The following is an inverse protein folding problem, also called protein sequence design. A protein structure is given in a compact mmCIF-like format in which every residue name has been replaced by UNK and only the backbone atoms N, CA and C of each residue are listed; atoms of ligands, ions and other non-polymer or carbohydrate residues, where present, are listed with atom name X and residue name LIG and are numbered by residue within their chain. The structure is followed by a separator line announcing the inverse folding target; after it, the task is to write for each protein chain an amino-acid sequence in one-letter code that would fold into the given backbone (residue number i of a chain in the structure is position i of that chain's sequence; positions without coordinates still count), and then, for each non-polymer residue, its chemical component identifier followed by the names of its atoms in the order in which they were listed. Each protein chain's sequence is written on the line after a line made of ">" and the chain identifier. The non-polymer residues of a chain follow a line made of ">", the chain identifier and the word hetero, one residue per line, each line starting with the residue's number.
data_IF_662088459749
#
_entry.id   IF_662088459749
#
_cell.length_a   1.000
_cell.length_b   1.000
_cell.length_c   1.000
_cell.angle_alpha   90.00
_cell.angle_beta   90.00
_cell.angle_gamma   90.00
#
_symmetry.space_group_name_H-M   'P 1'
#
loop_
_entity.id
_entity.type
_entity.pdbx_description
1 polymer ?
#
# COMPACT_ATOMS: atom_id res chain seq x y z
N UNK A 1 54.38 37.22 -53.94
CA UNK A 1 52.98 36.08 -53.52
C UNK A 1 52.80 35.54 -52.08
N UNK A 2 52.09 36.04 -51.58
CA UNK A 2 51.83 35.14 -50.15
C UNK A 2 50.73 34.39 -50.34
N UNK A 3 50.54 33.26 -50.27
CA UNK A 3 49.64 31.96 -49.96
C UNK A 3 49.45 32.13 -48.81
N UNK A 4 47.92 32.60 -48.50
CA UNK A 4 47.46 32.69 -47.00
C UNK A 4 46.98 31.13 -47.25
N UNK A 5 47.04 30.15 -46.46
CA UNK A 5 46.19 28.72 -46.02
C UNK A 5 45.18 28.78 -45.14
N UNK A 6 44.23 28.78 -45.43
CA UNK A 6 42.80 29.02 -44.61
C UNK A 6 42.77 27.42 -44.28
N UNK A 7 43.70 26.80 -42.90
CA UNK A 7 42.39 25.97 -42.31
C UNK A 7 41.67 25.73 -41.97
N UNK A 8 39.97 25.35 -42.33
CA UNK A 8 39.16 25.17 -42.34
C UNK A 8 39.40 24.40 -41.25
N UNK A 9 38.91 24.88 -39.45
CA UNK A 9 38.54 23.93 -38.80
C UNK A 9 37.19 23.71 -38.55
N UNK A 10 36.92 22.06 -39.33
CA UNK A 10 35.17 21.63 -39.27
C UNK A 10 35.18 21.30 -37.35
N UNK A 11 34.30 22.54 -36.72
CA UNK A 11 33.86 21.97 -35.30
C UNK A 11 33.09 20.71 -35.82
N UNK A 12 33.00 19.55 -35.52
CA UNK A 12 31.95 18.82 -35.21
C UNK A 12 31.71 18.93 -34.15
N UNK A 13 30.29 19.99 -33.71
CA UNK A 13 29.36 19.45 -32.80
C UNK A 13 28.99 17.91 -32.82
N UNK A 14 29.59 17.26 -32.20
CA UNK A 14 28.75 15.78 -31.11
C UNK A 14 27.36 16.79 -30.73
N UNK A 15 26.04 16.86 -30.81
CA UNK A 15 25.41 16.36 -30.53
C UNK A 15 25.06 15.43 -29.46
N UNK A 16 25.71 15.47 -28.52
CA UNK A 16 25.41 14.36 -27.71
C UNK A 16 23.97 14.28 -27.30
N UNK A 17 22.78 13.46 -28.25
CA UNK A 17 22.21 13.06 -27.89
C UNK A 17 22.01 12.06 -26.56
N UNK A 18 21.44 12.78 -25.44
CA UNK A 18 21.52 12.05 -23.97
C UNK A 18 20.17 10.88 -24.07
N UNK A 19 20.73 9.60 -24.48
CA UNK A 19 20.50 8.47 -24.77
C UNK A 19 19.54 8.54 -23.19
N UNK A 20 18.24 7.67 -23.17
CA UNK A 20 17.61 7.57 -22.17
C UNK A 20 17.58 5.99 -22.13
N UNK A 21 17.30 5.65 -21.03
CA UNK A 21 16.27 3.90 -20.85
C UNK A 21 15.23 4.16 -20.49
N UNK A 22 14.22 3.19 -21.45
CA UNK A 22 12.72 3.06 -21.33
C UNK A 22 12.52 2.28 -20.40
N UNK A 23 12.42 1.80 -19.17
CA UNK A 23 11.93 0.37 -18.68
C UNK A 23 10.16 0.11 -18.67
N UNK A 24 9.57 -0.36 -19.85
CA UNK A 24 8.59 -1.23 -19.90
C UNK A 24 7.43 -1.47 -18.56
N UNK A 25 6.40 -1.19 -18.74
CA UNK A 25 5.37 -1.68 -17.61
C UNK A 25 4.77 -2.37 -18.13
N UNK A 26 4.58 -2.59 -19.27
CA UNK A 26 3.56 -3.96 -20.52
C UNK A 26 3.84 -5.14 -20.51
N UNK A 27 3.30 -5.70 -21.09
CA UNK A 27 3.57 -7.45 -20.99
C UNK A 27 4.56 -7.84 -21.14
N UNK A 28 5.38 -6.66 -22.28
CA UNK A 28 6.83 -7.23 -22.12
C UNK A 28 8.02 -6.77 -21.36
N UNK A 29 7.25 -6.56 -20.07
CA UNK A 29 8.49 -6.58 -18.95
C UNK A 29 8.95 -8.38 -18.18
N UNK A 30 10.09 -8.11 -17.85
CA UNK A 30 10.15 -10.04 -16.88
C UNK A 30 9.89 -9.97 -16.15
N UNK A 31 10.15 -8.76 -15.29
CA UNK A 31 9.73 -8.84 -13.48
C UNK A 31 9.22 -6.86 -13.56
N UNK A 32 7.84 -7.12 -13.39
CA UNK A 32 7.38 -5.77 -12.99
C UNK A 32 7.58 -5.10 -11.33
N UNK A 33 8.27 -6.00 -10.64
CA UNK A 33 8.05 -5.63 -9.40
C UNK A 33 9.56 -5.24 -8.91
N UNK A 34 10.64 -5.53 -9.53
CA UNK A 34 11.98 -5.25 -10.05
C UNK A 34 11.63 -4.00 -10.33
N UNK A 35 11.27 -3.45 -11.36
CA UNK A 35 11.15 -2.77 -12.31
C UNK A 35 10.99 -1.20 -11.33
N UNK A 36 9.59 -1.61 -9.76
CA UNK A 36 9.88 -0.51 -9.41
C UNK A 36 11.55 -0.14 -8.29
N UNK A 37 11.44 -1.72 -7.95
CA UNK A 37 12.99 -1.52 -7.14
C UNK A 37 14.00 -0.47 -8.07
N UNK A 38 14.03 -0.32 -9.48
CA UNK A 38 15.10 -0.15 -10.00
C UNK A 38 14.47 1.81 -9.70
N UNK A 39 13.33 1.86 -10.09
CA UNK A 39 12.99 3.45 -10.15
C UNK A 39 13.27 4.30 -8.70
N UNK A 40 12.97 3.31 -7.52
CA UNK A 40 13.32 3.79 -6.08
C UNK A 40 14.85 3.78 -6.08
N UNK A 41 16.25 2.81 -6.35
CA UNK A 41 17.11 2.63 -6.59
C UNK A 41 17.61 4.37 -7.11
N UNK A 42 17.39 4.81 -8.04
CA UNK A 42 17.50 5.26 -9.11
C UNK A 42 17.59 6.92 -8.26
N UNK A 43 16.44 7.00 -7.44
CA UNK A 43 16.03 8.18 -6.95
C UNK A 43 16.87 8.16 -5.57
N UNK A 44 16.87 6.94 -5.04
CA UNK A 44 18.21 7.13 -4.24
C UNK A 44 19.46 7.77 -4.40
N UNK A 45 20.19 7.34 -5.27
CA UNK A 45 21.28 7.69 -5.77
C UNK A 45 21.35 9.26 -6.66
N UNK A 46 19.70 10.08 -6.40
CA UNK A 46 19.72 11.33 -6.47
C UNK A 46 19.48 11.29 -8.38
N UNK A 47 18.93 10.15 -9.02
CA UNK A 47 18.52 10.43 -10.64
C UNK A 47 17.28 10.42 -10.40
N UNK A 48 16.45 11.76 -11.00
CA UNK A 48 15.58 11.80 -11.05
C UNK A 48 14.68 11.01 -12.45
N UNK A 49 13.79 10.46 -12.54
CA UNK A 49 13.14 9.81 -13.34
C UNK A 49 11.34 10.31 -13.82
N UNK A 50 11.19 10.17 -15.02
CA UNK A 50 9.79 10.79 -15.18
C UNK A 50 9.05 9.19 -15.23
N UNK A 51 7.68 8.76 -14.70
CA UNK A 51 7.06 7.76 -14.40
C UNK A 51 6.02 8.10 -15.56
N UNK A 52 5.74 7.41 -17.09
CA UNK A 52 4.99 7.73 -17.65
C UNK A 52 3.67 6.78 -17.61
N UNK A 53 2.56 7.99 -16.75
CA UNK A 53 1.32 6.82 -16.68
C UNK A 53 1.00 6.98 -17.91
N UNK A 54 -0.37 5.31 -18.09
CA UNK A 54 -0.27 5.02 -19.15
C UNK A 54 -0.02 4.64 -20.32
N UNK A 55 1.38 5.17 -20.54
CA UNK A 55 2.53 5.07 -21.39
C UNK A 55 2.72 3.40 -21.37
N UNK A 56 2.33 2.39 -22.17
CA UNK A 56 2.72 0.96 -22.17
C UNK A 56 3.18 0.07 -20.87
N UNK A 57 1.62 0.52 -19.74
CA UNK A 57 1.34 0.05 -18.12
C UNK A 57 2.10 1.02 -17.59
N UNK A 58 2.68 2.11 -17.80
CA UNK A 58 3.22 2.94 -16.87
C UNK A 58 4.47 2.99 -16.77
N UNK A 59 4.97 3.11 -17.37
CA UNK A 59 6.73 2.70 -18.41
C UNK A 59 7.10 3.56 -17.18
N UNK A 60 8.72 3.52 -16.91
CA UNK A 60 9.44 4.57 -16.31
C UNK A 60 10.81 5.05 -17.55
N UNK A 61 10.70 6.27 -17.65
CA UNK A 61 11.95 7.05 -18.33
C UNK A 61 12.96 7.54 -17.59
N UNK A 62 14.40 7.14 -18.14
CA UNK A 62 15.13 8.22 -17.33
C UNK A 62 16.02 8.32 -17.86
N UNK A 63 17.47 9.12 -17.53
CA UNK A 63 18.86 9.64 -18.08
C UNK A 63 19.47 7.80 -18.37
N UNK A 64 20.02 7.82 -19.45
CA UNK A 64 21.46 6.69 -19.93
C UNK A 64 22.23 6.76 -18.87
N UNK A 65 22.58 6.30 -18.01
CA UNK A 65 24.24 5.76 -17.09
C UNK A 65 23.99 4.25 -17.20
N UNK A 66 25.55 4.00 -16.98
CA UNK A 66 26.04 2.91 -16.96
C UNK A 66 25.68 1.71 -15.55
N UNK A 67 25.64 2.76 -14.55
CA UNK A 67 25.16 2.18 -13.33
C UNK A 67 23.80 1.47 -13.32
N UNK A 68 22.50 2.32 -13.93
CA UNK A 68 21.24 2.01 -14.18
C UNK A 68 20.65 0.83 -15.08
N UNK A 69 22.06 0.65 -16.26
CA UNK A 69 21.90 -0.62 -17.27
C UNK A 69 22.49 -1.89 -16.31
N UNK A 70 23.27 -1.47 -15.53
CA UNK A 70 24.00 -3.18 -14.90
C UNK A 70 22.99 -3.23 -14.02
N UNK A 71 22.45 -2.08 -13.30
CA UNK A 71 21.76 -2.97 -12.20
C UNK A 71 19.99 -3.60 -13.12
N UNK A 72 19.56 -2.88 -14.30
CA UNK A 72 18.72 -3.15 -14.83
C UNK A 72 18.66 -5.24 -15.04
N UNK A 73 20.60 -5.27 -15.69
CA UNK A 73 21.20 -6.43 -16.02
C UNK A 73 20.80 -7.32 -14.57
N UNK A 74 21.53 -7.22 -13.76
CA UNK A 74 21.61 -7.61 -12.29
C UNK A 74 20.43 -8.35 -11.93
N UNK A 75 19.13 -7.58 -11.62
CA UNK A 75 18.35 -8.21 -11.16
C UNK A 75 17.35 -8.64 -12.42
N UNK A 76 17.30 -8.69 -13.79
CA UNK A 76 16.77 -9.07 -14.69
C UNK A 76 15.71 -8.72 -15.60
N UNK A 77 15.84 -7.53 -14.89
CA UNK A 77 14.33 -6.41 -15.74
C UNK A 77 14.58 -6.06 -17.36
N UNK A 78 13.41 -6.25 -17.79
CA UNK A 78 13.33 -5.61 -19.43
C UNK A 78 13.69 -4.24 -19.58
N UNK A 79 14.52 -3.58 -20.33
CA UNK A 79 14.94 -1.98 -20.59
C UNK A 79 15.55 -1.83 -22.03
N UNK A 80 15.08 -0.61 -22.60
CA UNK A 80 14.98 -0.32 -24.23
C UNK A 80 16.08 1.16 -23.76
N UNK A 81 17.25 1.48 -24.42
CA UNK A 81 18.04 2.57 -25.16
C UNK A 81 17.37 3.44 -25.82
N UNK A 82 16.33 4.45 -25.62
CA UNK A 82 15.86 5.24 -26.59
C UNK A 82 17.00 6.97 -26.55
N UNK A 83 17.10 6.67 -28.22
CA UNK A 83 17.43 8.62 -29.08
C UNK A 83 16.57 9.07 -28.28
N UNK A 84 16.85 10.53 -28.96
CA UNK A 84 16.04 11.91 -28.57
C UNK A 84 15.05 11.77 -29.43
N UNK A 85 15.08 10.93 -31.06
CA UNK A 85 14.04 10.91 -31.99
C UNK A 85 12.90 10.07 -31.13
N UNK A 86 13.53 9.23 -30.78
CA UNK A 86 12.02 7.98 -30.21
C UNK A 86 12.05 8.77 -28.77
N UNK A 87 12.60 9.39 -27.86
CA UNK A 87 11.98 10.42 -27.20
C UNK A 87 10.95 11.31 -27.15
N UNK A 88 11.03 11.85 -28.47
CA UNK A 88 10.12 12.87 -28.91
C UNK A 88 9.03 12.06 -29.59
N UNK A 89 9.09 10.71 -30.10
CA UNK A 89 8.29 10.64 -30.17
C UNK A 89 6.74 9.62 -29.11
N UNK A 90 7.78 9.38 -28.10
CA UNK A 90 6.80 8.79 -26.53
C UNK A 90 5.90 10.28 -26.03
N UNK A 91 6.70 11.30 -26.09
CA UNK A 91 6.00 12.53 -25.87
C UNK A 91 4.92 12.60 -26.13
N UNK A 92 4.90 13.00 -27.63
CA UNK A 92 4.15 13.11 -28.51
C UNK A 92 2.78 11.91 -28.60
N UNK A 93 3.27 11.03 -28.20
CA UNK A 93 2.13 10.18 -27.96
C UNK A 93 1.51 10.05 -26.77
N UNK A 94 2.13 10.35 -25.66
CA UNK A 94 1.58 10.77 -24.44
C UNK A 94 0.47 12.30 -24.22
N UNK A 95 0.80 12.62 -25.24
CA UNK A 95 0.61 14.76 -25.23
C UNK A 95 -0.80 14.32 -26.25
N UNK A 96 -0.89 13.30 -26.99
CA UNK A 96 -1.95 13.14 -27.99
C UNK A 96 -3.09 11.75 -27.08
N UNK A 97 -2.76 11.03 -25.98
CA UNK A 97 -3.65 10.31 -25.50
C UNK A 97 -4.28 10.76 -24.15
N UNK A 98 -4.68 9.68 -23.45
CA UNK A 98 -5.12 9.89 -21.59
C UNK A 98 -3.82 9.44 -20.99
N UNK A 99 -2.45 9.85 -21.22
CA UNK A 99 -1.32 9.87 -20.69
C UNK A 99 -0.62 10.96 -20.34
N UNK A 100 0.40 11.15 -19.43
CA UNK A 100 0.83 12.32 -18.62
C UNK A 100 1.99 11.75 -17.59
N UNK A 101 3.20 12.57 -18.09
CA UNK A 101 4.42 12.48 -17.21
C UNK A 101 4.50 12.59 -15.70
N UNK A 102 5.11 12.65 -14.99
CA UNK A 102 4.84 12.46 -13.60
C UNK A 102 6.86 12.55 -13.29
N UNK A 103 7.04 13.82 -12.84
CA UNK A 103 8.31 13.60 -12.38
C UNK A 103 9.04 13.04 -11.04
N UNK A 104 9.59 11.96 -10.84
CA UNK A 104 10.14 11.52 -9.74
C UNK A 104 10.85 12.04 -9.26
N UNK A 105 11.24 12.71 -8.28
CA UNK A 105 12.72 13.78 -7.82
C UNK A 105 13.47 12.94 -6.42
N UNK A 106 13.15 12.03 -5.42
CA UNK A 106 13.25 11.54 -4.63
C UNK A 106 12.29 10.33 -4.15
N UNK A 107 13.42 9.08 -3.67
CA UNK A 107 12.43 8.04 -3.11
C UNK A 107 11.99 8.59 -1.19
N UNK A 108 10.94 8.33 -1.33
CA UNK A 108 9.90 8.22 0.09
C UNK A 108 10.81 7.13 1.24
N UNK A 109 11.14 8.02 2.40
CA UNK A 109 11.24 7.57 3.46
C UNK A 109 10.49 6.71 4.22
N UNK A 110 10.62 4.78 4.06
CA UNK A 110 9.08 4.14 4.36
C UNK A 110 9.05 3.90 5.82
N UNK A 111 8.06 4.06 6.65
CA UNK A 111 7.90 2.97 7.93
C UNK A 111 6.91 1.91 7.45
N UNK A 112 7.07 0.99 8.26
CA UNK A 112 6.14 -0.47 8.38
C UNK A 112 6.39 -0.52 9.47
N UNK A 113 4.60 -0.60 10.27
CA UNK A 113 4.20 -0.53 11.44
C UNK A 113 3.53 -1.73 11.98
N UNK A 114 4.56 -2.72 12.29
CA UNK A 114 4.50 -4.36 12.58
C UNK A 114 5.62 -4.45 13.97
N UNK A 115 4.96 -5.56 15.05
CA UNK A 115 5.49 -5.92 15.92
C UNK A 115 7.16 -6.62 15.99
N UNK A 116 8.20 -5.88 17.12
CA UNK A 116 9.16 -6.22 16.98
C UNK A 116 9.28 -7.77 16.63
N UNK A 117 8.62 -8.87 17.09
CA UNK A 117 8.88 -10.28 17.13
C UNK A 117 8.00 -10.86 15.96
N UNK A 118 8.39 -11.69 15.23
CA UNK A 118 8.35 -12.73 13.88
C UNK A 118 6.75 -13.17 14.42
N UNK A 119 5.62 -12.76 13.22
CA UNK A 119 4.62 -13.24 13.27
C UNK A 119 4.43 -14.51 12.74
N UNK A 120 3.43 -15.47 13.06
CA UNK A 120 2.72 -16.69 12.41
C UNK A 120 2.21 -16.34 11.17
N UNK A 121 2.48 -14.88 10.71
CA UNK A 121 1.70 -15.01 9.33
C UNK A 121 2.82 -14.16 8.47
N UNK A 122 3.01 -13.63 7.40
CA UNK A 122 3.83 -12.70 6.53
C UNK A 122 2.58 -11.13 6.36
N UNK A 123 3.68 -10.43 5.52
CA UNK A 123 3.46 -9.09 5.13
C UNK A 123 3.32 -8.88 3.65
N UNK A 124 2.50 -9.04 3.18
CA UNK A 124 2.58 -8.66 1.54
C UNK A 124 3.17 -7.72 1.19
N UNK A 125 3.63 -6.70 2.13
CA UNK A 125 4.17 -5.29 1.11
C UNK A 125 5.90 -5.50 1.48
N UNK A 126 5.75 -6.20 3.11
CA UNK A 126 6.93 -6.16 3.45
C UNK A 126 7.98 -7.21 2.12
N UNK A 127 7.05 -8.11 1.81
CA UNK A 127 7.42 -9.48 0.85
C UNK A 127 7.90 -8.58 -0.39
N UNK A 128 6.97 -7.64 -0.73
CA UNK A 128 7.16 -6.73 -2.32
C UNK A 128 8.16 -5.58 -2.15
N UNK A 129 8.38 -4.72 -0.86
CA UNK A 129 9.78 -4.31 -1.12
C UNK A 129 11.25 -4.78 -0.47
N UNK A 130 11.01 -6.06 -0.46
CA UNK A 130 12.20 -6.90 0.01
C UNK A 130 12.66 -7.64 -1.06
N UNK A 131 11.47 -7.78 -2.03
CA UNK A 131 11.74 -8.87 -3.14
C UNK A 131 12.28 -7.42 -4.59
N UNK A 132 11.58 -6.31 -4.57
CA UNK A 132 11.99 -5.03 -5.08
C UNK A 132 13.26 -4.24 -4.75
N UNK A 133 14.22 -4.52 -3.87
CA UNK A 133 15.01 -4.44 -2.79
C UNK A 133 14.52 -2.77 -2.41
N UNK A 134 13.60 -2.44 -2.31
CA UNK A 134 13.49 -1.16 -1.68
C UNK A 134 13.69 -1.12 0.16
N UNK A 135 13.98 -0.30 0.52
CA UNK A 135 14.64 0.02 1.80
C UNK A 135 13.29 0.51 2.50
N UNK A 136 12.91 -0.35 4.24
CA UNK A 136 12.45 0.44 4.73
C UNK A 136 12.59 0.12 6.08
N UNK A 137 12.31 0.79 7.45
CA UNK A 137 12.26 0.53 8.55
C UNK A 137 10.88 0.09 9.32
N UNK A 138 10.51 -0.69 10.11
CA UNK A 138 10.17 -1.42 11.03
C UNK A 138 9.83 0.02 12.55
N UNK A 139 8.88 0.38 12.50
CA UNK A 139 8.40 0.92 13.88
C UNK A 139 6.82 -0.17 14.69
N UNK A 140 6.84 0.35 15.71
CA UNK A 140 5.89 -0.07 16.11
C UNK A 140 5.07 0.92 17.20
N UNK A 141 4.49 0.68 18.44
CA UNK A 141 3.86 1.44 19.44
C UNK A 141 4.45 2.26 20.28
N UNK A 142 5.73 1.85 20.39
CA UNK A 142 6.77 2.79 21.17
C UNK A 142 7.58 4.21 20.17
N UNK A 143 7.91 3.29 19.10
CA UNK A 143 8.10 4.94 18.08
C UNK A 143 6.98 5.76 18.11
N UNK A 144 5.63 5.12 17.45
CA UNK A 144 4.96 6.05 16.91
C UNK A 144 4.35 7.09 18.46
N UNK A 145 4.32 6.53 19.41
CA UNK A 145 4.04 7.12 21.07
C UNK A 145 5.68 7.96 20.99
N UNK A 146 6.48 7.75 21.33
CA UNK A 146 7.78 8.82 20.87
C UNK A 146 7.79 10.09 19.95
N UNK A 147 7.16 9.79 18.98
CA UNK A 147 6.92 10.37 17.60
C UNK A 147 7.55 10.11 16.76
N UNK A 148 8.46 9.50 16.20
CA UNK A 148 9.14 9.10 15.26
C UNK A 148 8.50 8.69 14.14
N UNK A 149 6.95 8.65 13.88
CA UNK A 149 6.69 8.88 12.65
C UNK A 149 6.89 10.22 11.78
N UNK A 150 6.95 10.96 12.10
CA UNK A 150 7.54 11.98 11.72
C UNK A 150 8.35 12.51 10.78
N UNK A 151 9.61 11.31 11.32
CA UNK A 151 10.51 11.20 9.89
C UNK A 151 10.40 10.29 8.83
N UNK A 152 9.50 10.06 8.62
CA UNK A 152 8.91 9.52 7.72
C UNK A 152 7.72 10.30 6.33
N UNK A 153 7.97 9.55 5.43
CA UNK A 153 7.07 10.40 4.23
C UNK A 153 5.94 9.19 3.98
N UNK A 154 6.50 8.14 3.96
CA UNK A 154 5.08 6.75 4.03
C UNK A 154 5.22 5.39 5.14
N UNK A 155 3.77 5.26 5.65
CA UNK A 155 3.29 4.33 6.51
C UNK A 155 2.64 3.10 5.81
N UNK A 156 3.44 1.94 6.75
CA UNK A 156 2.40 0.83 5.86
C UNK A 156 1.65 0.15 7.30
N UNK A 157 0.83 -0.27 7.06
CA UNK A 157 -0.30 -0.95 8.05
C UNK A 157 -0.77 -2.28 7.27
N UNK A 158 -0.55 -3.31 8.03
CA UNK A 158 -1.44 -4.47 7.33
C UNK A 158 -2.29 -5.15 8.10
N UNK A 159 -2.16 -6.02 9.06
CA UNK A 159 -2.68 -6.79 9.38
C UNK A 159 -3.05 -6.29 11.15
N UNK A 160 -2.02 -5.16 11.84
CA UNK A 160 -2.51 -4.49 12.85
C UNK A 160 -4.20 -4.56 13.58
N UNK A 161 -4.08 -4.69 14.50
CA UNK A 161 -5.01 -4.69 15.73
C UNK A 161 -5.42 -3.56 16.24
N UNK A 162 -6.13 -2.08 15.69
CA UNK A 162 -5.96 -1.22 16.32
C UNK A 162 -7.85 -1.19 17.90
N UNK A 163 -8.29 -1.52 17.48
CA UNK A 163 -9.11 -2.38 18.24
C UNK A 163 -9.00 -3.05 20.11
N UNK A 164 -7.49 -3.23 20.40
CA UNK A 164 -7.38 -4.22 21.30
C UNK A 164 -7.64 -5.53 21.21
N UNK A 165 -8.03 -5.96 20.54
CA UNK A 165 -8.84 -7.39 20.55
C UNK A 165 -8.09 -8.72 19.95
N UNK A 166 -6.76 -8.15 20.09
CA UNK A 166 -5.71 -9.05 19.71
C UNK A 166 -5.46 -9.76 18.23
N UNK A 167 -6.34 -9.09 17.18
CA UNK A 167 -6.78 -9.84 16.03
C UNK A 167 -7.44 -10.49 15.92
N UNK A 168 -8.35 -10.60 17.03
CA UNK A 168 -10.20 -11.13 16.58
C UNK A 168 -9.75 -12.80 16.79
N UNK A 169 -8.19 -13.20 17.02
CA UNK A 169 -7.76 -14.51 16.99
C UNK A 169 -7.98 -15.63 18.38
N UNK A 170 -8.66 -15.14 19.13
CA UNK A 170 -9.29 -15.63 20.84
C UNK A 170 -10.16 -16.76 20.49
N UNK A 171 -10.95 -17.17 19.20
CA UNK A 171 -11.65 -18.04 19.16
C UNK A 171 -10.62 -19.62 18.68
N UNK A 172 -9.95 -18.90 18.21
CA UNK A 172 -8.79 -20.63 17.78
C UNK A 172 -7.96 -20.51 18.02
N UNK A 173 -7.24 -19.86 19.13
CA UNK A 173 -5.53 -19.14 18.89
C UNK A 173 -5.43 -18.94 20.47
N UNK A 174 -6.24 -18.72 21.50
CA UNK A 174 -5.90 -18.35 22.78
C UNK A 174 -5.45 -19.13 23.84
N UNK A 175 -5.23 -20.37 23.03
CA UNK A 175 -4.51 -21.43 24.02
C UNK A 175 -2.85 -21.48 23.15
N UNK A 176 -2.57 -21.05 22.19
CA UNK A 176 -1.07 -21.10 21.60
C UNK A 176 -0.48 -20.24 22.12
N UNK A 177 0.96 -20.46 22.32
CA UNK A 177 1.99 -20.08 22.81
C UNK A 177 2.11 -18.51 22.11
N UNK A 178 2.23 -18.60 21.27
CA UNK A 178 2.32 -17.34 20.24
C UNK A 178 1.32 -16.00 20.73
N UNK A 179 -0.04 -16.40 21.05
CA UNK A 179 -0.89 -15.92 21.20
C UNK A 179 -0.64 -15.26 22.62
N UNK A 180 -0.69 -16.19 23.29
CA UNK A 180 -0.15 -15.57 25.05
C UNK A 180 0.63 -14.88 24.96
N UNK A 181 1.75 -15.15 24.03
CA UNK A 181 3.12 -14.25 24.26
C UNK A 181 2.54 -12.84 23.84
N UNK A 182 1.89 -12.58 22.00
CA UNK A 182 1.31 -11.30 22.06
C UNK A 182 0.55 -10.54 22.91
N UNK A 183 -0.32 -11.50 23.73
CA UNK A 183 -0.80 -10.76 24.41
C UNK A 183 -0.15 -10.30 25.54
N UNK A 184 0.57 -11.08 26.28
CA UNK A 184 1.41 -10.16 27.39
C UNK A 184 2.42 -8.79 27.19
N UNK A 185 2.60 -9.44 25.99
CA UNK A 185 4.00 -8.20 25.24
C UNK A 185 2.65 -6.74 25.47
N UNK A 186 2.20 -6.94 24.04
CA UNK A 186 0.82 -5.87 24.29
C UNK A 186 0.63 -5.08 25.43
N UNK A 187 0.14 -6.21 26.45
CA UNK A 187 -0.05 -5.57 27.68
C UNK A 187 0.99 -5.07 28.78
N UNK A 188 1.75 -5.40 28.47
CA UNK A 188 3.53 -4.98 29.19
C UNK A 188 3.50 -3.45 28.63
N UNK A 189 3.28 -3.26 27.03
CA UNK A 189 3.39 -1.78 26.41
C UNK A 189 2.78 -0.78 26.69
N UNK A 190 1.58 -1.88 26.82
CA UNK A 190 0.27 -0.40 27.51
C UNK A 190 0.45 0.00 29.15
N UNK A 191 0.92 -1.12 29.81
CA UNK A 191 1.45 -0.66 30.79
C UNK A 191 2.63 0.28 30.92
N UNK A 192 3.87 0.23 30.15
CA UNK A 192 4.92 1.04 29.97
C UNK A 192 4.91 2.60 29.97
N UNK A 193 3.77 2.42 28.91
CA UNK A 193 3.09 3.70 28.43
C UNK A 193 1.88 4.40 29.32
N UNK A 194 1.58 3.64 30.58
CA UNK A 194 0.29 4.25 31.70
C UNK A 194 -0.95 3.67 31.03
N UNK A 195 -1.06 3.13 30.13
CA UNK A 195 -2.04 2.53 29.38
C UNK A 195 -3.33 1.58 30.59
N UNK A 196 -4.22 1.90 30.84
CA UNK A 196 -5.16 0.66 31.81
C UNK A 196 -5.31 -0.31 31.12
N UNK A 197 -5.48 -0.17 29.48
CA UNK A 197 -5.50 -2.11 28.66
C UNK A 197 -4.62 -1.38 27.44
N UNK A 198 -4.67 -2.42 26.57
CA UNK A 198 -4.23 -3.03 25.70
C UNK A 198 -5.13 -1.76 24.20
N UNK A 199 -6.73 -2.35 24.46
CA UNK A 199 -7.30 -1.50 24.22
C UNK A 199 -7.31 0.23 24.10
N UNK A 200 -6.94 0.57 25.69
CA UNK A 200 -6.90 1.98 25.50
C UNK A 200 -5.29 2.12 24.83
N UNK A 201 -4.23 1.92 25.06
CA UNK A 201 -3.00 2.06 24.10
C UNK A 201 -3.39 2.18 22.61
N UNK A 202 -4.01 0.80 21.83
CA UNK A 202 -4.29 0.56 20.43
C UNK A 202 -5.20 1.86 19.60
N UNK A 203 -6.08 2.37 20.69
CA UNK A 203 -7.35 3.49 19.92
C UNK A 203 -6.37 5.05 20.35
N UNK A 204 -5.09 5.13 20.77
CA UNK A 204 -4.33 6.31 20.92
C UNK A 204 -3.05 6.24 19.56
N UNK A 205 -2.88 4.87 18.93
CA UNK A 205 -1.89 5.00 17.90
C UNK A 205 -2.63 5.75 17.01
N UNK A 206 -4.25 5.14 16.24
CA UNK A 206 -4.44 5.97 15.35
C UNK A 206 -4.59 7.29 15.21
N UNK A 207 -5.19 8.04 16.52
CA UNK A 207 -4.97 9.64 16.46
C UNK A 207 -3.75 10.08 16.20
N UNK A 208 -2.57 9.36 16.54
CA UNK A 208 -1.28 9.83 16.10
C UNK A 208 -1.04 9.98 14.54
N UNK A 209 -1.77 8.72 14.10
CA UNK A 209 -1.17 8.29 12.80
C UNK A 209 -2.07 9.09 12.26
N UNK A 210 -3.57 9.85 12.36
CA UNK A 210 -4.29 10.64 11.83
C UNK A 210 -3.60 11.73 11.93
N UNK A 211 -3.34 12.40 13.04
CA UNK A 211 -2.37 13.72 12.93
C UNK A 211 -0.85 13.75 11.80
N UNK A 212 -0.28 12.69 11.82
CA UNK A 212 0.50 12.19 11.08
C UNK A 212 0.56 12.60 9.43
N UNK A 213 -0.87 12.02 8.95
CA UNK A 213 -1.46 12.02 7.61
C UNK A 213 -1.97 13.47 7.47
N UNK A 214 -2.31 13.85 8.55
CA UNK A 214 -2.97 15.57 8.33
C UNK A 214 -1.98 16.72 7.99
N UNK A 215 -0.68 15.95 8.78
CA UNK A 215 0.64 17.02 8.54
C UNK A 215 0.86 16.76 7.08
N UNK A 216 0.54 15.93 6.28
CA UNK A 216 1.15 15.82 4.82
C UNK A 216 2.34 13.86 4.32
N UNK A 217 1.68 13.26 6.10
CA UNK A 217 1.92 12.06 5.49
C UNK A 217 1.30 10.94 4.42
N UNK A 218 1.70 10.12 4.12
CA UNK A 218 0.92 8.87 2.90
C UNK A 218 0.65 7.41 4.39
N UNK A 219 -0.47 7.36 4.02
CA UNK A 219 -0.43 6.07 4.47
C UNK A 219 -0.71 4.95 3.60
N UNK A 220 -0.72 3.58 3.72
CA UNK A 220 -1.06 3.09 2.88
C UNK A 220 -1.44 1.54 4.22
N UNK A 221 -2.80 1.39 4.23
CA UNK A 221 -3.02 0.22 4.80
C UNK A 221 -3.66 -1.32 4.08
N UNK A 222 -3.31 -2.05 4.41
CA UNK A 222 -3.98 -3.44 3.77
C UNK A 222 -4.47 -4.55 5.03
N UNK A 223 -5.34 -5.25 4.64
CA UNK A 223 -6.34 -6.14 5.51
C UNK A 223 -7.13 -5.34 6.49
N UNK A 224 -6.98 -6.20 7.99
CA UNK A 224 -7.48 -5.66 8.97
C UNK A 224 -7.05 -4.72 9.78
N UNK A 225 -6.15 -3.72 9.25
CA UNK A 225 -5.61 -2.71 9.55
C UNK A 225 -6.51 -1.61 9.03
N UNK A 226 -7.69 -2.19 7.99
CA UNK A 226 -7.92 -0.75 7.31
C UNK A 226 -9.47 -0.78 7.81
N UNK A 227 -10.13 -1.35 8.64
CA UNK A 227 -11.48 -1.48 9.42
C UNK A 227 -11.33 -0.69 10.89
N UNK A 228 -9.80 -1.69 11.29
CA UNK A 228 -10.31 -1.60 12.73
C UNK A 228 -9.10 -0.03 13.03
N UNK A 229 -8.63 0.44 12.09
CA UNK A 229 -7.82 1.52 11.84
C UNK A 229 -8.89 2.72 12.36
N UNK A 230 -9.68 2.85 11.49
CA UNK A 230 -11.37 3.47 11.33
C UNK A 230 -12.24 3.39 12.88
N UNK A 231 -12.54 1.90 12.58
CA UNK A 231 -13.17 1.65 14.05
C UNK A 231 -12.64 1.93 15.56
N UNK A 232 -11.14 2.46 15.58
CA UNK A 232 -10.73 2.58 16.28
C UNK A 232 -10.77 4.24 16.70
N UNK A 233 -10.82 5.15 15.66
CA UNK A 233 -10.99 6.46 15.61
C UNK A 233 -12.44 6.59 15.81
N UNK A 234 -13.57 5.86 15.61
CA UNK A 234 -14.59 6.41 15.92
C UNK A 234 -15.09 5.96 17.20
N UNK A 235 -14.22 4.66 18.08
CA UNK A 235 -14.27 4.19 18.98
C UNK A 235 -13.97 5.22 20.01
N UNK A 236 -13.63 6.67 20.23
CA UNK A 236 -12.72 7.05 21.15
C UNK A 236 -13.22 6.88 22.55
N UNK A 237 -14.89 7.78 22.31
CA UNK A 237 -15.68 7.68 24.06
C UNK A 237 -15.71 6.43 24.50
N UNK A 238 -16.00 5.51 23.61
CA UNK A 238 -16.79 3.99 24.24
C UNK A 238 -15.71 2.63 24.48
N UNK A 239 -16.11 1.66 25.31
CA UNK A 239 -15.62 0.14 25.19
C UNK A 239 -16.16 -0.05 24.25
N UNK A 240 -15.30 -0.82 23.02
CA UNK A 240 -15.82 -2.15 22.36
C UNK A 240 -14.95 -3.50 22.28
N UNK A 241 -14.23 -3.50 23.38
CA UNK A 241 -13.83 -4.76 23.41
C UNK A 241 -14.01 -5.30 24.62
N UNK A 242 -14.12 -6.87 24.20
CA UNK A 242 -15.34 -7.70 25.13
C UNK A 242 -14.15 -7.81 26.14
N UNK A 243 -14.56 -8.35 27.25
CA UNK A 243 -14.20 -8.30 28.86
C UNK A 243 -12.75 -9.75 28.88
N UNK A 244 -13.47 -10.70 27.94
CA UNK A 244 -11.98 -11.78 27.58
C UNK A 244 -10.18 -11.05 26.86
N UNK A 245 -10.93 -9.63 26.67
CA UNK A 245 -9.64 -9.08 25.78
C UNK A 245 -8.80 -8.49 26.68
N UNK A 246 -9.48 -7.62 27.98
CA UNK A 246 -8.96 -6.64 29.37
C UNK A 246 -9.51 -6.72 30.28
N UNK A 247 -10.13 -7.31 30.63
CA UNK A 247 -11.12 -7.90 31.28
C UNK A 247 -11.97 -6.54 32.43
N UNK A 248 -12.36 -5.68 31.02
CA UNK A 248 -13.76 -4.77 31.54
C UNK A 248 -14.69 -5.45 30.69
N UNK A 249 -15.79 -4.52 31.18
CA UNK A 249 -17.34 -4.68 30.61
C UNK A 249 -17.52 -4.02 29.45
N UNK A 250 -17.59 -4.51 28.34
CA UNK A 250 -17.94 -3.27 27.02
C UNK A 250 -19.40 -2.68 27.42
N UNK A 251 -18.75 -1.41 26.80
CA UNK A 251 -20.05 -0.67 26.90
C UNK A 251 -21.72 -0.95 26.26
N UNK A 252 -22.11 -1.32 27.05
CA UNK A 252 -23.65 -1.85 26.24
C UNK A 252 -24.04 -0.76 25.37
N UNK A 253 -23.60 0.63 25.34
CA UNK A 253 -24.22 1.75 24.85
C UNK A 253 -23.28 2.08 23.65
N UNK A 254 -21.92 1.42 23.93
CA UNK A 254 -20.68 1.39 22.55
C UNK A 254 -21.60 2.42 21.44
N UNK A 255 -22.54 1.32 20.70
CA UNK A 255 -23.30 1.84 19.24
C UNK A 255 -23.52 3.31 19.01
N UNK A 256 -24.32 3.69 20.23
CA UNK A 256 -24.75 5.36 20.37
C UNK A 256 -23.68 6.14 20.85
N UNK A 257 -22.31 5.63 20.95
CA UNK A 257 -21.39 6.38 21.29
C UNK A 257 -20.10 6.45 19.85
N UNK A 258 -20.30 5.43 19.35
CA UNK A 258 -19.30 5.53 18.04
C UNK A 258 -19.39 7.11 17.51
N UNK A 259 -18.30 8.08 17.08
CA UNK A 259 -18.58 9.24 16.60
C UNK A 259 -17.47 9.05 15.46
N UNK A 260 -18.27 8.92 14.51
CA UNK A 260 -17.99 9.00 12.91
C UNK A 260 -17.56 9.74 12.32
N UNK A 261 -17.55 10.92 13.17
CA UNK A 261 -17.19 12.62 12.39
C UNK A 261 -15.78 12.13 12.87
N UNK A 262 -14.83 11.48 13.69
CA UNK A 262 -13.65 10.85 13.82
C UNK A 262 -12.86 9.83 12.88
N UNK A 263 -13.59 8.85 12.23
CA UNK A 263 -13.19 8.40 11.11
C UNK A 263 -13.09 8.99 10.14
N UNK A 264 -12.11 8.38 9.14
CA UNK A 264 -11.58 8.94 7.66
C UNK A 264 -12.26 8.27 6.82
N UNK A 265 -12.33 7.14 6.45
CA UNK A 265 -12.96 6.16 5.69
C UNK A 265 -14.81 5.68 6.01
N UNK A 266 -15.01 5.21 7.02
CA UNK A 266 -16.46 4.38 7.08
C UNK A 266 -17.28 5.38 7.93
N UNK A 267 -18.18 5.37 7.42
CA UNK A 267 -19.66 5.81 8.88
C UNK A 267 -20.64 4.23 8.73
N UNK A 268 -21.48 4.41 9.88
CA UNK A 268 -23.03 4.22 9.72
C UNK A 268 -23.06 2.57 9.78
N UNK A 269 -21.51 1.86 10.40
CA UNK A 269 -21.43 0.69 10.18
C UNK A 269 -21.99 0.09 11.68
N UNK A 270 -22.07 -1.48 11.65
CA UNK A 270 -22.31 -1.89 13.21
C UNK A 270 -20.95 -2.99 13.08
N UNK A 271 -20.75 -2.67 14.52
CA UNK A 271 -19.44 -3.90 15.29
C UNK A 271 -19.75 -4.91 15.29
N UNK A 272 -19.07 -6.25 15.33
CA UNK A 272 -19.31 -7.18 15.80
C UNK A 272 -18.41 -7.75 17.03
N UNK A 273 -18.99 -7.55 18.53
CA UNK A 273 -18.71 -7.38 19.63
C UNK A 273 -18.03 -8.75 20.16
N UNK A 274 -18.91 -9.96 19.58
CA UNK A 274 -18.87 -11.34 19.95
C UNK A 274 -16.91 -11.62 19.42
N UNK A 275 -16.09 -12.27 20.74
CA UNK A 275 -15.17 -12.73 20.81
C UNK A 275 -14.45 -13.97 19.87
N UNK A 276 -15.90 -14.67 19.54
CA UNK A 276 -15.93 -15.58 18.38
C UNK A 276 -16.41 -15.50 17.01
N UNK A 277 -16.37 -13.83 16.55
CA UNK A 277 -16.54 -13.59 15.69
C UNK A 277 -15.50 -13.36 15.10
N UNK A 278 -14.82 -13.18 13.90
CA UNK A 278 -13.41 -12.97 13.33
C UNK A 278 -13.22 -11.81 12.54
N UNK A 279 -14.53 -11.33 12.30
CA UNK A 279 -14.67 -9.82 11.56
C UNK A 279 -15.31 -8.96 12.66
N UNK A 280 -14.65 -7.52 12.39
CA UNK A 280 -14.46 -6.45 13.39
C UNK A 280 -16.09 -5.86 13.24
N UNK A 281 -16.39 -5.79 12.18
CA UNK A 281 -17.48 -4.61 12.27
C UNK A 281 -18.01 -5.46 10.51
N UNK A 282 -19.82 -4.86 10.17
CA UNK A 282 -20.20 -5.15 8.78
C UNK A 282 -19.26 -4.02 7.46
N UNK A 283 -18.60 -3.63 7.82
CA UNK A 283 -17.55 -2.82 6.95
C UNK A 283 -17.06 -4.02 5.81
N UNK A 284 -16.50 -5.16 6.07
CA UNK A 284 -15.94 -6.24 5.10
C UNK A 284 -17.66 -6.87 4.81
N UNK A 285 -17.22 -7.85 4.34
CA UNK A 285 -18.02 -8.80 4.04
C UNK A 285 -18.65 -9.88 5.42
N UNK A 286 -19.75 -10.13 4.71
CA UNK A 286 -20.32 -10.81 6.53
C UNK A 286 -20.19 -12.41 6.49
N UNK A 287 -19.19 -12.36 7.56
CA UNK A 287 -19.55 -13.51 8.50
C UNK A 287 -19.75 -14.83 7.43
N UNK A 288 -21.04 -14.78 7.05
CA UNK A 288 -21.96 -15.73 6.71
C UNK A 288 -21.68 -16.01 5.00
N UNK A 289 -21.02 -15.10 4.72
CA UNK A 289 -20.64 -14.97 3.23
C UNK A 289 -19.03 -15.82 2.90
N UNK A 290 -18.49 -16.17 3.66
CA UNK A 290 -16.60 -16.99 3.95
C UNK A 290 -17.19 -18.18 3.35
N UNK A 291 -18.13 -19.13 3.40
CA UNK A 291 -18.46 -20.58 3.25
C UNK A 291 -18.61 -20.26 1.79
N UNK A 292 -19.47 -19.12 1.22
CA UNK A 292 -20.17 -18.67 -0.20
C UNK A 292 -19.47 -17.96 -0.77
N UNK A 293 -17.62 -17.84 -0.62
CA UNK A 293 -17.09 -16.93 -1.31
C UNK A 293 -16.99 -17.58 -2.33
N UNK A 294 -16.58 -17.01 -3.43
CA UNK A 294 -16.17 -17.31 -4.97
C UNK A 294 -14.84 -18.25 -4.78
N UNK A 295 -14.58 -19.34 -5.97
CA UNK A 295 -12.93 -19.59 -5.02
C UNK A 295 -12.57 -19.10 -6.34
N UNK A 296 -10.98 -19.10 -5.83
CA UNK A 296 -10.26 -17.97 -6.56
C UNK A 296 -10.33 -17.64 -8.27
N UNK A 297 -10.48 -18.51 -8.71
CA UNK A 297 -10.88 -18.45 -10.05
C UNK A 297 -12.43 -17.57 -10.62
N UNK A 298 -12.86 -17.33 -9.74
CA UNK A 298 -14.20 -16.36 -9.56
C UNK A 298 -14.28 -15.04 -9.24
N UNK A 299 -13.48 -15.34 -8.69
CA UNK A 299 -12.80 -13.80 -7.71
C UNK A 299 -12.15 -12.56 -8.05
N UNK A 300 -12.47 -11.80 -8.66
CA UNK A 300 -11.64 -10.50 -9.05
C UNK A 300 -12.59 -9.86 -9.20
N UNK A 301 -11.25 -8.40 -9.14
CA UNK A 301 -11.97 -7.02 -9.00
C UNK A 301 -11.34 -5.97 -9.98
N UNK A 302 -12.11 -5.29 -10.72
CA UNK A 302 -11.46 -3.92 -11.53
C UNK A 302 -11.00 -2.50 -11.36
N UNK A 303 -10.05 -2.57 -12.11
CA UNK A 303 -9.65 -1.11 -11.65
C UNK A 303 -10.54 0.03 -12.25
N UNK A 304 -10.43 0.97 -11.79
CA UNK A 304 -10.91 2.37 -12.52
C UNK A 304 -9.87 3.19 -13.36
N UNK A 305 -10.54 3.00 -14.68
CA UNK A 305 -9.85 4.22 -15.49
C UNK A 305 -10.02 5.54 -15.49
N UNK A 306 -8.88 6.09 -14.86
CA UNK A 306 -9.10 7.68 -14.28
C UNK A 306 -8.15 8.51 -15.52
N UNK A 307 -8.62 10.07 -15.70
CA UNK A 307 -8.02 10.61 -16.19
C UNK A 307 -6.27 11.21 -16.54
N UNK A 308 -5.49 10.80 -17.09
CA UNK A 308 -3.93 10.74 -16.55
C UNK A 308 -3.98 12.59 -16.30
N UNK A 309 -4.46 13.02 -16.92
CA UNK A 309 -4.39 14.75 -17.82
C UNK A 309 -4.63 15.42 -15.84
N UNK A 310 -5.86 14.85 -15.35
CA UNK A 310 -6.75 15.66 -14.42
C UNK A 310 -6.39 15.08 -13.12
N UNK A 311 -6.37 13.36 -13.11
CA UNK A 311 -6.76 12.51 -11.93
C UNK A 311 -5.19 11.55 -11.60
N UNK A 312 -4.12 12.74 -11.70
CA UNK A 312 -2.66 11.88 -12.09
C UNK A 312 -2.26 11.22 -10.26
N UNK A 313 -3.26 11.16 -9.50
CA UNK A 313 -2.61 10.32 -8.17
C UNK A 313 -3.53 9.20 -8.46
N UNK A 314 -5.09 9.11 -8.79
CA UNK A 314 -5.71 7.96 -9.07
C UNK A 314 -5.41 7.14 -9.90
N UNK A 315 -4.40 7.99 -11.10
CA UNK A 315 -4.11 7.08 -12.18
C UNK A 315 -2.97 6.93 -11.95
N UNK A 316 -1.55 7.21 -10.98
CA UNK A 316 -0.46 6.73 -10.97
C UNK A 316 -0.61 5.09 -9.72
N UNK A 317 -1.84 5.25 -8.79
CA UNK A 317 -2.51 4.32 -7.80
C UNK A 317 -2.87 3.27 -8.92
N UNK A 318 -3.75 3.17 -10.19
CA UNK A 318 -4.36 2.65 -10.56
C UNK A 318 -3.55 1.75 -11.63
N UNK A 319 -2.27 2.21 -11.43
CA UNK A 319 -0.84 1.76 -13.18
C UNK A 319 -1.14 0.37 -13.07
N UNK A 320 -1.50 -0.41 -14.40
CA UNK A 320 -1.36 -1.91 -14.42
C UNK A 320 -0.56 -2.48 -15.73
N UNK A 321 -0.35 -3.23 -16.25
CA UNK A 321 -0.32 -3.92 -17.40
C UNK A 321 -1.73 -5.30 -17.57
N UNK A 322 -2.65 -4.86 -16.69
CA UNK A 322 -4.16 -5.60 -16.79
C UNK A 322 -4.63 -4.54 -15.90
N UNK A 323 -6.56 -4.29 -16.49
CA UNK A 323 -7.50 -3.65 -15.53
C UNK A 323 -8.29 -4.63 -14.56
N UNK A 324 -7.89 -5.74 -14.78
CA UNK A 324 -9.05 -7.04 -13.88
C UNK A 324 -7.66 -7.75 -13.36
N UNK A 325 -7.88 -7.40 -11.79
CA UNK A 325 -7.32 -8.45 -10.60
C UNK A 325 -7.75 -9.81 -9.82
N UNK A 326 -7.41 -10.34 -9.94
CA UNK A 326 -7.72 -11.80 -8.82
C UNK A 326 -8.00 -11.15 -7.77
N UNK A 327 -9.17 -11.47 -7.35
CA UNK A 327 -9.54 -10.80 -5.91
C UNK A 327 -8.79 -12.07 -5.29
N UNK A 328 -8.58 -11.80 -3.76
CA UNK A 328 -7.90 -12.63 -2.79
C UNK A 328 -8.59 -11.82 -0.87
N UNK A 329 -8.60 -12.88 -0.22
CA UNK A 329 -9.29 -12.30 0.90
C UNK A 329 -8.38 -12.33 2.33
N UNK A 330 -8.54 -12.21 3.27
CA UNK A 330 -8.53 -11.12 4.38
C UNK A 330 -9.20 -11.20 5.45
N UNK A 331 -8.49 -10.90 6.80
CA UNK A 331 -9.49 -10.54 7.61
C UNK A 331 -10.23 -9.39 7.38
N UNK A 332 -10.35 -8.20 6.83
CA UNK A 332 -10.91 -7.69 5.81
C UNK A 332 -10.51 -7.95 4.30
N UNK A 333 -11.44 -8.67 3.72
CA UNK A 333 -11.44 -8.55 2.68
C UNK A 333 -12.29 -8.13 1.54
N UNK A 334 -12.73 -6.86 1.79
CA UNK A 334 -13.09 -5.54 1.22
C UNK A 334 -14.35 -5.06 1.59
N UNK A 335 -14.33 -3.72 1.25
CA UNK A 335 -15.40 -2.88 1.71
C UNK A 335 -16.54 -2.70 1.57
N UNK A 336 -17.79 -2.65 2.16
CA UNK A 336 -19.31 -2.62 1.63
C UNK A 336 -19.18 -1.09 1.55
N UNK A 337 -19.39 -0.41 -0.16
CA UNK A 337 -19.82 0.84 -0.39
C UNK A 337 -20.93 1.52 0.17
N UNK A 338 -21.94 1.29 0.91
CA UNK A 338 -22.55 1.92 1.72
C UNK A 338 -22.38 2.25 2.87
N UNK A 339 -21.02 2.34 3.59
CA UNK A 339 -20.92 2.50 4.71
C UNK A 339 -19.08 3.37 4.69
N UNK A 340 -18.60 3.82 3.03
CA UNK A 340 -18.16 4.50 2.64
C UNK A 340 -18.66 6.09 2.75
N UNK A 341 -17.87 6.97 3.39
CA UNK A 341 -18.11 8.64 3.27
C UNK A 341 -18.03 8.75 1.71
N UNK A 342 -18.83 9.82 1.67
CA UNK A 342 -18.80 10.58 0.03
C UNK A 342 -17.62 10.98 -0.44
N UNK A 343 -16.72 11.06 0.17
CA UNK A 343 -15.33 11.88 -0.05
C UNK A 343 -14.51 10.69 -1.01
N UNK A 344 -14.99 9.27 -0.55
CA UNK A 344 -13.67 8.34 -0.76
C UNK A 344 -13.71 8.23 -2.03
N UNK A 345 -12.90 7.89 -2.31
CA UNK A 345 -12.53 7.85 -4.34
C UNK A 345 -12.43 6.17 -4.18
N UNK A 346 -13.41 5.27 -4.96
CA UNK A 346 -13.19 3.93 -5.09
C UNK A 346 -11.99 3.92 -6.41
N UNK A 347 -11.41 3.07 -6.17
CA UNK A 347 -10.01 2.67 -7.19
C UNK A 347 -9.94 1.14 -8.11
N UNK A 348 -11.07 0.28 -7.53
CA UNK A 348 -11.13 -0.90 -7.46
C UNK A 348 -12.48 -1.52 -6.77
N UNK A 349 -13.25 -2.18 -7.79
CA UNK A 349 -14.52 -3.21 -7.18
C UNK A 349 -14.86 -4.28 -7.78
N UNK A 350 -15.63 -4.69 -7.02
CA UNK A 350 -15.79 -6.33 -7.75
C UNK A 350 -17.07 -5.87 -8.48
N UNK A 351 -17.18 -6.55 -9.93
CA UNK A 351 -17.96 -5.75 -10.49
C UNK A 351 -19.81 -6.58 -10.36
N UNK A 352 -19.38 -7.41 -9.34
CA UNK A 352 -20.92 -8.07 -9.63
C UNK A 352 -21.34 -8.44 -7.60
N UNK A 353 -20.59 -7.56 -7.30
CA UNK A 353 -20.99 -7.20 -5.70
C UNK A 353 -21.19 -5.71 -5.06
N UNK A 354 -21.52 -5.50 -4.01
CA UNK A 354 -21.77 -3.92 -3.40
C UNK A 354 -20.52 -3.49 -2.59
N UNK A 355 -19.36 -4.73 -3.05
CA UNK A 355 -18.21 -4.31 -2.16
C UNK A 355 -16.75 -3.74 -3.21
N UNK A 356 -16.21 -3.02 -2.18
CA UNK A 356 -14.94 -2.50 -3.22
C UNK A 356 -13.85 -2.87 -2.65
N UNK A 357 -13.25 -2.79 -3.03
CA UNK A 357 -11.00 -3.85 -2.93
C UNK A 357 -10.16 -2.52 -2.53
N UNK A 358 -10.27 -1.78 -3.69
CA UNK A 358 -9.17 -0.55 -3.39
C UNK A 358 -9.68 0.69 -3.28
N UNK A 359 -9.55 1.53 -2.34
CA UNK A 359 -9.92 2.79 -2.06
C UNK A 359 -8.80 4.31 -2.03
N UNK A 360 -9.24 5.06 -1.87
CA UNK A 360 -8.26 6.28 -2.20
C UNK A 360 -9.14 7.26 -1.21
N UNK A 361 -8.24 8.69 -0.61
CA UNK A 361 -9.12 9.23 0.42
C UNK A 361 -7.70 10.57 0.52
N UNK A 362 -7.92 11.71 0.61
CA UNK A 362 -7.56 12.81 1.50
C UNK A 362 -7.80 13.36 3.09
N UNK A 363 -6.46 13.31 4.01
CA UNK A 363 -7.29 13.82 5.06
C UNK A 363 -6.09 14.94 5.42
N UNK A 364 -6.60 16.26 5.32
CA UNK A 364 -5.47 17.24 5.57
C UNK A 364 -4.68 17.40 4.30
N UNK A 365 -3.80 17.36 4.59
CA UNK A 365 -2.09 17.64 3.95
C UNK A 365 -1.86 16.63 3.39
N UNK A 366 -2.17 15.37 3.74
CA UNK A 366 -1.30 14.00 3.30
C UNK A 366 -2.86 13.24 3.11
N UNK A 367 -2.78 11.87 2.74
CA UNK A 367 -3.55 10.89 1.86
C UNK A 367 -3.29 9.21 2.24
N UNK A 368 -4.24 9.24 2.18
CA UNK A 368 -4.30 7.15 2.31
C UNK A 368 -5.17 6.49 1.32
N UNK A 369 -4.62 5.30 0.98
CA UNK A 369 -4.84 4.38 0.52
C UNK A 369 -4.98 3.20 1.04
N UNK A 370 -6.48 2.60 1.00
CA UNK A 370 -6.65 1.29 1.16
C UNK A 370 -6.90 0.13 0.40
N UNK A 371 -6.83 -1.27 0.54
CA UNK A 371 -6.67 -2.47 -0.07
C UNK A 371 -6.95 -3.49 0.84
N UNK A 372 -8.36 -3.94 -0.09
CA UNK A 372 -9.08 -4.92 1.28
C UNK A 372 -8.41 -6.59 0.62
N UNK A 373 -7.84 -7.17 1.98
CA UNK A 373 -7.59 -8.57 1.69
C UNK A 373 -6.03 -8.53 1.93
N UNK A 374 -5.25 -10.06 2.50
CA UNK A 374 -4.58 -9.78 2.65
C UNK A 374 -2.91 -10.11 1.95
N UNK A 375 -2.70 -11.36 1.18
CA UNK A 375 -1.98 -11.53 -0.22
C UNK A 375 -2.11 -11.55 -1.87
N UNK A 376 -1.96 -11.28 -2.33
CA UNK A 376 -2.58 -10.80 -3.68
C UNK A 376 -2.46 -11.96 -4.32
N UNK A 377 -1.44 -12.87 -4.22
CA UNK A 377 -0.93 -14.63 -4.51
C UNK A 377 -1.45 -15.45 -3.76
N UNK A 378 -1.68 -15.02 -2.31
CA UNK A 378 -2.26 -16.25 -1.80
C UNK A 378 -3.95 -16.39 -1.35
N UNK A 379 -5.03 -16.99 -2.04
CA UNK A 379 -6.04 -16.32 -2.04
C UNK A 379 -6.93 -16.48 -0.56
N UNK A 380 -6.18 -17.68 0.09
CA UNK A 380 -6.54 -17.53 1.32
C UNK A 380 -5.40 -17.69 2.19
N UNK A 381 -5.33 -16.81 2.88
CA UNK A 381 -3.75 -17.12 3.66
C UNK A 381 -4.30 -17.23 5.06
N UNK A 382 -3.73 -18.18 5.23
CA UNK A 382 -3.88 -19.02 6.98
C UNK A 382 -2.86 -18.71 7.56
N UNK A 383 -3.21 -18.51 9.46
CA UNK A 383 -1.88 -18.11 10.16
C UNK A 383 -0.71 -19.92 10.53
N UNK A 384 0.14 -19.57 10.11
CA UNK A 384 1.40 -20.78 9.79
C UNK A 384 1.44 -21.21 8.43
N UNK A 385 0.72 -20.56 7.76
CA UNK A 385 1.32 -20.77 5.95
C UNK A 385 2.44 -20.39 5.65
N UNK A 386 3.27 -20.61 4.88
CA UNK A 386 4.57 -20.33 4.38
C UNK A 386 4.22 -18.99 3.75
N UNK A 387 5.26 -18.15 3.56
CA UNK A 387 5.38 -17.00 2.77
C UNK A 387 5.49 -17.00 0.80
N UNK A 388 4.69 -16.28 0.80
CA UNK A 388 4.62 -16.34 -0.78
C UNK A 388 5.88 -16.35 -1.57
N UNK A 389 6.60 -17.07 -2.46
CA UNK A 389 7.62 -16.71 -2.83
C UNK A 389 7.31 -15.70 -4.42
N UNK A 390 7.54 -14.31 -3.94
CA UNK A 390 7.34 -13.72 -5.12
C UNK A 390 8.56 -14.14 -6.46
N UNK A 391 9.40 -15.02 -6.68
CA UNK A 391 10.28 -15.37 -7.50
C UNK A 391 9.25 -16.26 -8.75
N UNK A 392 8.27 -16.72 -8.31
CA UNK A 392 6.98 -17.27 -9.02
C UNK A 392 6.20 -16.38 -9.53
N UNK A 393 5.60 -15.06 -8.72
CA UNK A 393 4.70 -13.86 -8.70
C UNK A 393 5.59 -12.61 -9.54
N UNK A 394 6.06 -12.58 -10.01
CA UNK A 394 7.28 -11.73 -10.40
C UNK A 394 6.61 -10.33 -11.38
N UNK A 395 5.23 -11.05 -12.04
CA UNK A 395 4.83 -10.03 -12.37
C UNK A 395 3.06 -9.66 -12.13
N UNK A 396 3.18 -10.17 -11.05
CA UNK A 396 1.59 -9.92 -10.03
C UNK A 396 1.36 -8.75 -9.73
N UNK A 397 -0.08 -8.87 -10.64
CA UNK A 397 -0.80 -7.18 -10.75
C UNK A 397 -1.58 -6.66 -9.46
N UNK A 398 -1.69 -7.81 -8.60
CA UNK A 398 -1.78 -7.53 -7.19
C UNK A 398 -1.00 -6.48 -6.41
N UNK A 399 0.42 -7.30 -6.65
CA UNK A 399 1.86 -7.07 -5.71
C UNK A 399 1.83 -5.24 -6.59
N UNK A 400 1.96 -5.16 -8.15
CA UNK A 400 1.92 -3.98 -8.64
C UNK A 400 0.99 -2.99 -7.67
N UNK A 401 0.09 -2.97 -7.26
CA UNK A 401 -0.85 -1.92 -6.66
C UNK A 401 -0.56 -1.69 -5.64
N UNK A 402 0.21 -2.38 -4.62
CA UNK A 402 1.22 -2.19 -3.50
C UNK A 402 2.48 -1.45 -4.16
N UNK A 403 2.95 -1.85 -4.90
CA UNK A 403 3.87 -0.47 -5.24
C UNK A 403 3.89 0.91 -5.99
N UNK A 404 3.17 0.62 -6.18
CA UNK A 404 2.20 1.72 -7.07
C UNK A 404 1.69 3.17 -6.03
N UNK A 405 2.09 2.60 -4.54
CA UNK A 405 1.50 3.18 -3.53
C UNK A 405 2.95 4.24 -3.01
N UNK A 406 4.12 3.65 -3.20
CA UNK A 406 5.71 3.72 -2.78
C UNK A 406 6.38 4.88 -3.89
#
# INVERSE_FOLDING_TARGET
>A
MKIINYIIIILSINYIFSQKILIPMDQDQSDHLKAYGIAFWSLENGDPLNWLLNYRGGSFLMNSKESIQKECLLRGITYYTVDGSQVNNIYKTIEENNMEIVLLEKSPKIAVYSPPEKQPWDDAVTLALSYAEIKYDVIFDDEVLSGELSNYDWLHLHHEDFTGQYGKFYKNYHRTDWYKKMKSDFEFTAAKHGFSSVHELKKNIPLIIKKYINSGGFLFAMCSATDSFDIALAAQNTDIAHEVFDRTPIDHNHKSKLDFSNSIVFENYDLYTDPLVYEYSTIDMPPSHIPNARGAEQDYFTLFEFSAKWDRVPTMLTQNHVSVINGFMGQTTGFNKKYLKNHILVLGEDPASDLTKYIHGNVGKGTFTFLGGHDPEDYKHYVGDPPTDLALHRNSPGYRLILNNI
#
